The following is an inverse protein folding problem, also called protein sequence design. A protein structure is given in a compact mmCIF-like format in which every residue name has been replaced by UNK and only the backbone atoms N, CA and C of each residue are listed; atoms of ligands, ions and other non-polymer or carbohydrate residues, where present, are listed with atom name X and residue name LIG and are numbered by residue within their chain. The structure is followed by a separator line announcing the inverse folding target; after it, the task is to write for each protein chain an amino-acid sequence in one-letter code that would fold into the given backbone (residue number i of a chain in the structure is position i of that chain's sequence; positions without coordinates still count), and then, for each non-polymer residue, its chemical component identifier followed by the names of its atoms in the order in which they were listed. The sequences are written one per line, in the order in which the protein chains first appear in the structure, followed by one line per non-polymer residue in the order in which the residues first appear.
data_IF_427571264866
#
_entry.id   IF_427571264866
#
_cell.length_a   1.000
_cell.length_b   1.000
_cell.length_c   1.000
_cell.angle_alpha   90.00
_cell.angle_beta   90.00
_cell.angle_gamma   90.00
#
_symmetry.space_group_name_H-M   'P 1'
#
loop_
_entity.id
_entity.type
_entity.pdbx_description
1 polymer ?
#
# COMPACT_ATOMS: atom_id res chain seq x y z
N UNK A 1 -6.37 -32.50 -1.45
CA UNK A 1 -5.73 -31.58 -1.64
C UNK A 1 -6.53 -30.39 -1.47
N UNK A 2 -6.22 -29.51 -0.23
CA UNK A 2 -7.30 -28.55 0.27
C UNK A 2 -6.52 -27.01 -0.77
N UNK A 3 -7.00 -26.91 -1.32
CA UNK A 3 -6.49 -25.30 -1.82
C UNK A 3 -6.59 -24.38 -0.63
N UNK A 4 -5.27 -23.93 -0.14
CA UNK A 4 -4.94 -23.17 1.21
C UNK A 4 -5.28 -21.81 -0.21
N UNK A 5 -6.15 -21.00 0.27
CA UNK A 5 -6.69 -19.62 -0.50
C UNK A 5 -5.52 -18.61 0.05
N UNK A 6 -4.87 -18.44 -1.06
CA UNK A 6 -3.90 -18.03 -1.35
C UNK A 6 -3.59 -16.42 -0.87
N UNK A 7 -3.23 -16.03 0.62
CA UNK A 7 -3.46 -14.60 1.16
C UNK A 7 -2.38 -14.05 0.31
N UNK A 8 -2.90 -12.94 -0.30
CA UNK A 8 -1.73 -11.80 -0.98
C UNK A 8 -2.61 -10.55 -0.01
N UNK A 9 -1.29 -9.61 0.66
CA UNK A 9 -0.90 -8.93 1.46
C UNK A 9 -1.46 -7.20 0.78
N UNK A 10 -0.90 -7.35 -1.02
CA UNK A 10 -0.83 -6.45 -1.69
C UNK A 10 -2.52 -6.40 -2.00
N UNK A 11 -2.76 -7.42 -1.90
CA UNK A 11 -4.48 -7.36 -2.38
C UNK A 11 -5.42 -7.01 -1.17
N UNK A 12 -5.13 -7.49 0.02
CA UNK A 12 -5.91 -6.81 0.98
C UNK A 12 -5.60 -5.55 1.79
N UNK A 13 -4.56 -4.85 0.97
CA UNK A 13 -3.99 -3.57 1.21
C UNK A 13 -4.96 -2.82 0.19
N UNK A 14 -5.34 -2.55 -0.54
CA UNK A 14 -6.23 -2.21 -1.45
C UNK A 14 -7.51 -2.47 -1.15
N UNK A 15 -7.94 -3.56 -0.28
CA UNK A 15 -9.31 -3.84 -0.26
C UNK A 15 -9.42 -2.79 1.02
N UNK A 16 -8.37 -2.45 1.94
CA UNK A 16 -8.20 -1.75 3.04
C UNK A 16 -8.23 -0.09 2.46
N UNK A 17 -7.70 0.18 1.38
CA UNK A 17 -7.71 1.50 1.32
C UNK A 17 -8.91 1.96 0.38
N UNK A 18 -9.74 0.70 -0.24
CA UNK A 18 -10.98 0.78 -0.73
C UNK A 18 -12.24 0.82 0.69
N UNK A 19 -12.28 0.54 1.51
CA UNK A 19 -13.08 0.55 2.53
C UNK A 19 -12.44 1.60 3.32
N UNK A 20 -11.54 2.30 3.00
CA UNK A 20 -11.28 3.33 4.44
C UNK A 20 -11.77 4.45 3.39
N UNK A 21 -11.40 4.98 2.06
CA UNK A 21 -12.13 5.77 0.87
C UNK A 21 -13.78 6.03 1.06
N UNK A 22 -14.11 4.54 1.26
CA UNK A 22 -16.21 4.65 0.99
C UNK A 22 -16.33 5.70 2.42
N UNK A 23 -15.88 4.79 3.41
CA UNK A 23 -16.02 5.39 4.46
C UNK A 23 -15.75 7.05 4.64
N UNK A 24 -15.19 7.75 4.23
CA UNK A 24 -14.47 9.47 3.73
C UNK A 24 -15.60 9.85 2.74
N UNK A 25 -15.92 9.13 1.81
CA UNK A 25 -16.94 9.50 0.51
C UNK A 25 -16.07 9.87 -0.30
N UNK A 26 -15.02 9.48 -0.03
CA UNK A 26 -14.29 9.20 -1.69
C UNK A 26 -14.22 8.30 -2.34
N UNK A 27 -14.21 8.29 -3.86
CA UNK A 27 -14.49 7.24 -4.83
C UNK A 27 -12.98 6.75 -5.15
N UNK A 28 -12.62 5.59 -5.50
CA UNK A 28 -11.87 4.74 -5.36
C UNK A 28 -11.85 4.26 -7.00
N UNK A 29 -11.19 4.63 -7.87
CA UNK A 29 -11.29 4.30 -9.44
C UNK A 29 -10.74 3.01 -9.64
N UNK A 30 -10.93 2.41 -10.57
CA UNK A 30 -9.88 1.01 -10.74
C UNK A 30 -8.37 1.32 -11.33
N UNK A 31 -8.08 2.42 -12.21
CA UNK A 31 -7.07 2.90 -12.73
C UNK A 31 -6.50 3.48 -11.16
N UNK A 32 -6.65 4.64 -10.23
CA UNK A 32 -6.08 4.71 -9.16
C UNK A 32 -5.67 3.57 -7.99
N UNK A 33 -6.95 2.72 -8.21
CA UNK A 33 -6.06 1.12 -7.51
C UNK A 33 -5.41 0.31 -8.02
N UNK A 34 -5.17 0.18 -9.24
CA UNK A 34 -4.56 -0.50 -10.21
C UNK A 34 -2.82 0.52 -10.13
N UNK A 35 -2.68 1.49 -10.03
CA UNK A 35 -1.62 2.72 -10.62
C UNK A 35 -0.87 2.39 -8.86
N UNK A 36 -1.73 2.82 -7.81
CA UNK A 36 -1.84 3.09 -6.48
C UNK A 36 -0.91 1.53 -6.07
N UNK A 37 -1.00 0.56 -6.70
CA UNK A 37 -0.67 -1.17 -6.46
C UNK A 37 0.88 -1.13 -6.62
N UNK A 38 0.69 -0.82 -8.09
CA UNK A 38 2.36 -0.81 -9.28
C UNK A 38 2.97 0.09 -8.33
N UNK A 39 2.89 0.76 -7.72
CA UNK A 39 4.09 2.15 -7.28
C UNK A 39 4.05 1.60 -5.76
N UNK A 40 3.53 0.97 -5.23
CA UNK A 40 3.54 0.37 -3.89
C UNK A 40 4.37 -0.92 -4.17
N UNK A 41 4.22 -2.01 -4.92
CA UNK A 41 5.27 -3.07 -5.16
C UNK A 41 6.15 -2.50 -5.82
N UNK A 42 6.22 -1.53 -6.64
CA UNK A 42 7.93 -0.97 -7.28
C UNK A 42 8.45 -0.55 -5.84
N UNK A 43 7.90 0.23 -4.58
CA UNK A 43 8.82 0.74 -3.94
C UNK A 43 9.23 -0.64 -3.17
N UNK A 44 8.57 -1.71 -2.92
CA UNK A 44 8.68 -2.74 -1.81
C UNK A 44 9.73 -3.71 -2.14
N UNK A 45 9.86 -3.79 -4.32
CA UNK A 45 10.72 -4.56 -4.65
C UNK A 45 12.33 -4.19 -4.47
N UNK A 46 12.63 -2.96 -4.25
CA UNK A 46 13.42 -2.40 -4.04
C UNK A 46 14.38 -2.61 -2.69
N UNK A 47 13.54 -3.44 -1.41
CA UNK A 47 14.23 -3.46 -0.31
C UNK A 47 15.36 -4.77 -0.27
N UNK A 48 15.78 -4.77 0.17
CA UNK A 48 16.64 -6.01 0.81
C UNK A 48 16.14 -6.97 1.68
N UNK A 49 15.25 -6.96 2.00
CA UNK A 49 14.15 -7.71 2.87
C UNK A 49 12.92 -7.51 2.46
N UNK A 50 12.34 -8.37 2.31
CA UNK A 50 10.55 -8.41 2.09
C UNK A 50 10.02 -8.00 3.44
N UNK A 51 9.05 -7.40 3.54
CA UNK A 51 8.31 -6.85 4.72
C UNK A 51 8.13 -8.00 5.09
N UNK A 52 7.33 -8.03 6.51
CA UNK A 52 6.00 -9.15 6.92
C UNK A 52 4.99 -8.06 5.87
N UNK A 53 3.79 -9.49 5.75
CA UNK A 53 2.04 -9.65 5.49
C UNK A 53 1.82 -8.40 6.12
N UNK A 54 1.76 -8.07 7.06
CA UNK A 54 0.93 -6.49 8.12
C UNK A 54 1.64 -5.38 7.26
N UNK A 55 2.96 -5.40 7.11
CA UNK A 55 3.58 -4.26 7.06
C UNK A 55 3.47 -4.04 5.62
N UNK A 56 3.13 -4.66 4.82
CA UNK A 56 3.07 -4.66 3.12
C UNK A 56 1.68 -3.96 2.88
N UNK A 57 0.58 -4.56 3.87
CA UNK A 57 -0.94 -4.24 3.31
C UNK A 57 -1.20 -3.01 4.14
N UNK A 58 -0.53 -2.86 4.97
CA UNK A 58 -0.63 -1.19 5.52
C UNK A 58 0.47 0.28 4.71
N UNK A 59 1.17 -0.42 4.10
CA UNK A 59 2.14 0.17 2.78
C UNK A 59 1.13 0.47 1.67
N UNK A 60 0.47 -0.61 0.81
CA UNK A 60 0.26 -0.34 0.27
C UNK A 60 -1.55 -0.35 0.56
N UNK A 61 -2.06 0.03 1.35
CA UNK A 61 -2.84 0.85 1.59
C UNK A 61 -3.11 2.31 2.05
N UNK A 62 -2.04 2.72 2.65
CA UNK A 62 -1.25 4.15 2.00
C UNK A 62 -1.17 4.71 0.78
N UNK A 63 -0.34 3.78 -0.17
CA UNK A 63 0.28 4.36 -1.29
C UNK A 63 -1.39 4.54 -2.25
N UNK A 64 -2.31 3.34 -2.23
CA UNK A 64 -3.24 3.40 -2.66
C UNK A 64 -4.23 4.92 -2.34
N UNK A 65 -4.45 4.73 -1.13
CA UNK A 65 -5.45 6.34 -0.31
C UNK A 65 -4.81 7.28 -1.10
N UNK A 66 -3.35 7.40 -1.22
CA UNK A 66 -2.41 8.92 -1.17
C UNK A 66 -2.76 9.34 -3.23
N UNK A 67 -2.57 8.00 -3.37
CA UNK A 67 -3.33 8.02 -4.95
C UNK A 67 -4.71 8.74 -5.58
N UNK A 68 -5.61 7.94 -4.41
CA UNK A 68 -6.65 8.85 -4.49
C UNK A 68 -7.28 9.77 -4.36
N UNK A 69 -6.89 10.10 -3.36
CA UNK A 69 -6.51 12.00 -2.77
C UNK A 69 -6.14 12.68 -3.45
N UNK A 70 -4.77 12.32 -4.20
CA UNK A 70 -4.51 13.32 -5.11
C UNK A 70 -4.83 13.74 -6.24
N UNK A 71 -5.54 12.45 -6.70
CA UNK A 71 -6.48 12.41 -7.65
C UNK A 71 -7.71 13.56 -7.74
N UNK A 72 -8.29 13.07 -6.15
CA UNK A 72 -9.78 13.90 -6.07
C UNK A 72 -9.20 15.24 -5.57
N UNK A 73 -8.56 16.21 -5.19
CA UNK A 73 -7.62 16.93 -5.04
C UNK A 73 -7.06 18.05 -6.39
N UNK A 74 -6.79 17.23 -7.69
CA UNK A 74 -5.91 17.81 -8.51
C UNK A 74 -4.49 18.09 -8.07
N UNK A 75 -4.06 17.69 -7.15
CA UNK A 75 -2.67 17.52 -6.48
C UNK A 75 -1.37 16.49 -7.68
N UNK A 76 -0.12 16.44 -8.08
CA UNK A 76 0.46 16.49 -8.74
C UNK A 76 0.69 14.90 -8.77
N UNK A 77 0.29 13.64 -9.66
CA UNK A 77 0.85 12.37 -9.35
C UNK A 77 1.68 11.80 -8.89
N UNK A 78 1.82 11.03 -7.83
CA UNK A 78 2.36 10.14 -6.33
C UNK A 78 3.47 9.38 -7.40
N UNK A 79 4.67 9.88 -7.29
CA UNK A 79 5.64 9.68 -7.87
C UNK A 79 6.56 8.59 -7.08
N UNK A 80 6.80 6.88 -7.76
CA UNK A 80 7.73 5.86 -6.92
C UNK A 80 9.02 6.39 -6.16
N UNK A 81 9.34 7.46 -6.64
CA UNK A 81 10.57 8.28 -5.54
C UNK A 81 10.20 8.92 -4.10
N UNK A 82 8.85 9.05 -4.27
CA UNK A 82 7.98 9.69 -3.01
C UNK A 82 7.46 8.41 -2.30
N UNK A 83 7.14 7.19 -2.71
CA UNK A 83 6.67 6.19 -2.20
C UNK A 83 8.28 5.63 -1.37
N UNK A 84 8.85 5.59 -2.52
CA UNK A 84 10.22 4.89 -1.60
C UNK A 84 10.53 5.74 -0.25
N UNK A 85 10.83 6.58 -0.75
CA UNK A 85 11.16 7.94 0.87
C UNK A 85 10.30 7.48 1.96
N UNK A 86 9.06 7.61 1.86
CA UNK A 86 7.95 7.34 2.48
C UNK A 86 8.30 6.23 3.09
N UNK A 87 8.38 4.96 2.48
CA UNK A 87 8.76 3.48 2.89
C UNK A 87 10.30 3.85 3.94
N UNK A 88 10.81 4.35 3.68
CA UNK A 88 12.39 4.64 4.43
C UNK A 88 11.93 5.37 5.80
N UNK A 89 11.14 5.91 6.24
CA UNK A 89 10.71 6.59 6.44
C UNK A 89 9.43 5.76 7.86
N UNK A 90 8.89 5.48 7.25
CA UNK A 90 7.44 4.80 7.31
C UNK A 90 8.28 3.25 8.03
N UNK A 91 9.24 2.52 7.67
CA UNK A 91 9.81 1.56 8.29
C UNK A 91 9.93 1.92 9.83
N UNK A 92 10.52 2.87 10.45
CA UNK A 92 11.02 3.34 11.58
C UNK A 92 9.81 3.06 12.62
N UNK A 93 8.36 3.65 11.87
CA UNK A 93 7.55 3.67 12.25
C UNK A 93 6.43 2.24 12.59
N UNK A 94 6.48 1.47 11.78
CA UNK A 94 6.64 0.34 11.37
C UNK A 94 7.02 -0.95 12.35
N UNK A 95 8.15 0.13 12.63
CA UNK A 95 9.11 -1.24 13.55
C UNK A 95 8.81 -2.28 14.00
N UNK A 96 7.75 -1.93 15.25
CA UNK A 96 6.78 -3.25 15.70
C UNK A 96 6.53 -4.06 14.48
N UNK A 97 5.60 -4.16 13.73
CA UNK A 97 5.33 -4.79 12.24
C UNK A 97 6.82 -5.45 11.43
N UNK A 98 7.82 -5.11 12.06
CA UNK A 98 8.70 -5.45 11.10
C UNK A 98 9.68 -6.39 12.08
N UNK A 99 9.87 -6.38 13.50
CA UNK A 99 10.21 -7.11 14.13
C UNK A 99 9.62 -8.19 15.02
N UNK A 100 8.48 -8.60 15.10
CA UNK A 100 7.30 -9.55 14.86
C UNK A 100 7.10 -10.69 14.88
N UNK A 101 7.45 -11.08 13.56
CA UNK A 101 8.03 -12.36 12.86
C UNK A 101 8.95 -13.34 12.80
N UNK A 102 8.78 -14.19 13.59
CA UNK A 102 10.09 -15.13 13.76
C UNK A 102 10.17 -16.26 12.74
#
# INVERSE_FOLDING_TARGET
MTAVWGYDPAQAGVDQARSRLERAEVELTDEAAERGLEIAQDALHDLTTAPPAPATELFVEQVVVAVAMRERYHEPDLQRVEAAAYLGVARWFFNSLWHDHP
#
